data_IF_036678503762
#
_entry.id   IF_036678503762
#
_cell.length_a   1.000
_cell.length_b   1.000
_cell.length_c   1.000
_cell.angle_alpha   90.00
_cell.angle_beta   90.00
_cell.angle_gamma   90.00
#
_symmetry.space_group_name_H-M   'P 1'
#
loop_
_entity.id
_entity.type
_entity.pdbx_description
1 polymer ?
#
# COMPACT_ATOMS: atom_id res chain seq x y z
N UNK A 1 20.61 -10.80 45.94
CA UNK A 1 19.74 -9.86 45.77
C UNK A 1 19.43 -9.88 44.17
N UNK A 2 18.67 -10.57 43.25
CA UNK A 2 18.51 -10.89 42.02
C UNK A 2 16.83 -10.34 41.91
N UNK A 3 17.12 -8.99 40.80
CA UNK A 3 15.76 -8.77 40.46
C UNK A 3 15.35 -9.47 39.39
N UNK A 4 14.09 -9.82 39.38
CA UNK A 4 13.82 -10.77 37.92
C UNK A 4 12.25 -9.17 37.17
N UNK A 5 13.20 -8.60 36.36
CA UNK A 5 12.29 -8.51 35.61
C UNK A 5 11.33 -8.62 34.64
N UNK A 6 10.16 -8.55 34.71
CA UNK A 6 9.08 -9.23 33.78
C UNK A 6 9.13 -8.50 32.47
N UNK A 7 9.32 -9.25 31.21
CA UNK A 7 9.00 -8.73 29.72
C UNK A 7 7.68 -8.54 29.70
N UNK A 8 7.84 -6.82 29.44
CA UNK A 8 6.47 -6.52 29.28
C UNK A 8 6.14 -6.86 27.72
N UNK A 9 5.15 -7.71 27.85
CA UNK A 9 3.99 -8.29 26.69
C UNK A 9 4.08 -6.84 25.75
N UNK A 10 4.50 -6.73 24.72
CA UNK A 10 3.95 -5.67 23.73
C UNK A 10 3.28 -6.96 23.27
N UNK A 11 1.62 -6.29 23.76
CA UNK A 11 0.51 -6.53 22.65
C UNK A 11 0.49 -5.43 21.98
N UNK A 12 0.00 -5.67 20.50
CA UNK A 12 -0.40 -4.83 19.67
C UNK A 12 -1.95 -4.73 19.50
N UNK A 13 -2.57 -4.03 19.94
CA UNK A 13 -4.08 -4.01 20.15
C UNK A 13 -4.16 -3.58 18.73
N UNK A 14 -4.67 -4.93 18.13
CA UNK A 14 -5.48 -5.27 16.74
C UNK A 14 -6.71 -4.53 16.82
N UNK A 15 -6.69 -3.61 15.72
CA UNK A 15 -7.48 -2.66 15.95
C UNK A 15 -8.64 -3.38 14.66
N UNK A 16 -9.64 -3.72 14.96
CA UNK A 16 -10.13 -4.26 13.40
C UNK A 16 -11.05 -3.18 13.13
N UNK A 17 -10.96 -2.25 12.03
CA UNK A 17 -11.38 -1.42 11.58
C UNK A 17 -12.34 -1.80 10.35
N UNK A 18 -13.79 -2.47 11.52
CA UNK A 18 -14.11 -2.80 10.60
C UNK A 18 -15.95 -2.51 9.72
N UNK A 19 -14.76 -1.33 8.63
CA UNK A 19 -15.38 -0.89 7.71
C UNK A 19 -15.31 -1.39 5.78
N UNK A 20 -15.40 -3.02 5.56
CA UNK A 20 -15.54 -3.79 4.58
C UNK A 20 -15.74 -2.65 3.37
N UNK A 21 -16.59 -1.91 3.19
CA UNK A 21 -17.35 -0.94 2.07
C UNK A 21 -16.11 -0.14 1.98
N UNK A 22 -15.32 0.67 2.97
CA UNK A 22 -14.13 1.31 2.79
C UNK A 22 -13.25 1.11 2.25
N UNK A 23 -13.15 -0.36 2.53
CA UNK A 23 -11.94 -0.73 2.23
C UNK A 23 -11.83 -1.37 0.88
N UNK A 24 -12.86 -1.59 0.05
CA UNK A 24 -13.41 -2.08 -1.34
C UNK A 24 -13.39 -0.87 -2.13
N UNK A 25 -13.74 0.43 -1.49
CA UNK A 25 -13.83 1.55 -1.96
C UNK A 25 -12.16 2.36 -2.15
N UNK A 26 -11.23 1.66 -1.56
CA UNK A 26 -9.60 2.12 -1.49
C UNK A 26 -9.32 1.15 -2.36
N UNK A 27 -9.96 -0.18 -2.40
CA UNK A 27 -8.99 -0.71 -3.75
C UNK A 27 -9.32 -0.47 -4.80
N UNK A 28 -10.53 -0.26 -5.46
CA UNK A 28 -11.04 0.71 -6.79
C UNK A 28 -10.54 1.64 -6.93
N UNK A 29 -10.17 2.87 -5.60
CA UNK A 29 -9.07 3.84 -5.64
C UNK A 29 -7.85 3.86 -6.31
N UNK A 30 -7.17 2.68 -5.86
CA UNK A 30 -5.73 2.40 -6.44
C UNK A 30 -5.54 1.41 -7.20
N UNK A 31 -6.72 0.83 -7.80
CA UNK A 31 -6.83 0.07 -9.44
C UNK A 31 -7.08 1.11 -10.37
N UNK A 32 -7.67 1.95 -9.86
CA UNK A 32 -8.21 3.65 -10.73
C UNK A 32 -6.59 3.94 -10.69
N UNK A 33 -5.75 4.68 -9.96
CA UNK A 33 -4.95 4.99 -9.69
C UNK A 33 -3.30 4.14 -10.53
N UNK A 34 -3.67 3.25 -10.22
CA UNK A 34 -2.46 2.24 -11.30
C UNK A 34 -2.53 2.25 -12.67
N UNK A 35 -3.89 2.58 -13.34
CA UNK A 35 -4.27 2.66 -14.55
C UNK A 35 -3.71 3.77 -15.22
N UNK A 36 -4.06 4.70 -14.25
CA UNK A 36 -3.57 6.22 -14.71
C UNK A 36 -2.11 6.34 -14.71
N UNK A 37 -0.93 6.03 -13.77
CA UNK A 37 -0.08 5.43 -13.75
C UNK A 37 0.68 4.77 -15.07
N UNK A 38 0.02 4.26 -15.58
CA UNK A 38 0.22 2.74 -16.42
C UNK A 38 -0.02 3.92 -18.05
N UNK A 39 -1.13 4.87 -17.88
CA UNK A 39 -1.53 5.79 -18.71
C UNK A 39 -0.80 6.89 -19.31
N UNK A 40 -0.12 7.21 -18.25
CA UNK A 40 0.98 8.23 -18.46
C UNK A 40 1.96 8.61 -19.52
N UNK A 41 2.22 9.39 -20.06
CA UNK A 41 3.22 9.21 -21.27
C UNK A 41 4.44 9.05 -20.85
N UNK A 42 5.67 9.30 -21.70
CA UNK A 42 6.80 8.58 -21.60
C UNK A 42 7.38 10.63 -20.73
N UNK A 43 7.17 11.22 -21.28
CA UNK A 43 7.75 12.58 -20.62
C UNK A 43 7.14 12.97 -19.28
N UNK A 44 5.67 12.43 -18.79
CA UNK A 44 5.44 12.42 -17.60
C UNK A 44 6.04 12.14 -16.92
N UNK A 45 6.10 10.66 -17.23
CA UNK A 45 6.87 9.61 -15.87
C UNK A 45 8.22 10.21 -15.84
N UNK A 46 9.10 10.62 -16.68
CA UNK A 46 9.97 11.46 -16.89
C UNK A 46 9.96 12.13 -15.36
N UNK A 47 9.20 12.99 -15.79
CA UNK A 47 8.99 14.08 -14.69
C UNK A 47 8.67 13.96 -13.32
N UNK A 48 8.32 12.89 -12.72
CA UNK A 48 8.18 12.23 -11.66
C UNK A 48 8.83 11.08 -11.73
N UNK A 49 10.18 11.12 -12.34
CA UNK A 49 11.27 10.53 -12.26
C UNK A 49 11.13 8.78 -12.04
N UNK A 50 9.58 8.39 -12.25
CA UNK A 50 9.60 7.10 -12.83
C UNK A 50 9.77 6.38 -14.27
N UNK A 51 10.53 5.29 -14.35
CA UNK A 51 10.65 4.76 -16.02
C UNK A 51 9.16 3.72 -16.52
N UNK A 52 9.11 3.61 -17.72
CA UNK A 52 7.75 2.97 -18.29
C UNK A 52 7.64 1.51 -17.52
N UNK A 53 9.04 0.74 -17.60
CA UNK A 53 8.93 -0.33 -16.84
C UNK A 53 9.03 -0.12 -15.24
N UNK A 54 8.72 0.32 -14.52
CA UNK A 54 8.50 0.77 -13.03
C UNK A 54 6.93 0.63 -13.38
N UNK A 55 6.04 1.80 -13.85
CA UNK A 55 4.88 2.33 -14.17
C UNK A 55 4.24 0.88 -14.79
N UNK A 56 4.63 0.19 -15.69
CA UNK A 56 4.09 -1.19 -15.71
C UNK A 56 4.30 -2.35 -14.95
N UNK A 57 5.28 -2.32 -14.06
CA UNK A 57 5.46 -3.13 -12.82
C UNK A 57 4.22 -2.87 -11.76
N UNK A 58 4.19 -1.42 -11.12
CA UNK A 58 3.13 -1.22 -10.37
C UNK A 58 1.81 -1.35 -11.09
N UNK A 59 1.55 -0.84 -12.69
CA UNK A 59 0.22 -1.36 -12.79
C UNK A 59 -0.24 -2.43 -12.81
N UNK A 60 1.03 -3.47 -12.64
CA UNK A 60 0.24 -5.10 -12.73
C UNK A 60 0.06 -5.54 -11.32
N UNK A 61 0.31 -4.35 -10.62
CA UNK A 61 0.47 -5.53 -8.94
C UNK A 61 -1.24 -5.33 -8.81
N UNK A 62 -1.62 -6.46 -7.80
CA UNK A 62 -2.77 -6.48 -7.50
C UNK A 62 -3.58 -5.66 -6.45
N UNK A 63 -4.83 -5.12 -6.52
CA UNK A 63 -5.55 -3.96 -5.92
C UNK A 63 -5.37 -4.50 -4.42
N UNK A 64 -5.04 -5.80 -4.48
CA UNK A 64 -5.40 -5.83 -2.86
C UNK A 64 -3.97 -5.61 -1.91
N UNK A 65 -2.83 -5.59 -2.72
CA UNK A 65 -1.63 -5.26 -2.29
C UNK A 65 -1.66 -3.89 -1.73
N UNK A 66 -2.16 -3.69 -0.86
CA UNK A 66 -1.85 -2.23 0.11
C UNK A 66 -0.94 -2.65 1.35
N UNK A 67 0.10 -2.64 1.00
CA UNK A 67 1.43 -2.47 1.88
C UNK A 67 1.15 -1.71 2.81
N UNK A 68 0.82 -1.55 4.44
CA UNK A 68 -0.01 -0.93 5.73
C UNK A 68 1.22 0.19 5.69
#
# INVERSE_FOLDING_TARGET
>A
MIRTVAPTAFIPAYRPSGNFGLTVLRWIAVARQRRDLAGLDARALADIGITPAAARREATRPFWDLDA
#
